data_IF_868056099076
#
_entry.id   IF_868056099076
#
_cell.length_a   1.000
_cell.length_b   1.000
_cell.length_c   1.000
_cell.angle_alpha   90.00
_cell.angle_beta   90.00
_cell.angle_gamma   90.00
#
_symmetry.space_group_name_H-M   'P 1'
#
loop_
_entity.id
_entity.type
_entity.pdbx_description
1 polymer ?
#
# COMPACT_ATOMS: atom_id res chain seq x y z
N UNK A 1 7.22 27.25 12.79
CA UNK A 1 7.55 27.27 11.02
C UNK A 1 9.25 28.12 11.56
N UNK A 2 9.14 29.27 11.93
CA UNK A 2 10.30 30.01 12.24
C UNK A 2 11.25 29.46 13.24
N UNK A 3 10.95 28.83 14.06
CA UNK A 3 11.67 27.76 15.31
C UNK A 3 12.51 27.00 14.33
N UNK A 4 11.74 25.84 13.39
CA UNK A 4 11.91 24.43 13.13
C UNK A 4 13.57 25.09 11.64
N UNK A 5 12.72 26.29 11.31
CA UNK A 5 13.56 26.80 10.08
C UNK A 5 15.16 27.40 10.63
N UNK A 6 14.74 28.41 11.51
CA UNK A 6 16.50 28.86 12.49
C UNK A 6 16.83 28.06 12.96
N UNK A 7 16.19 27.11 13.31
CA UNK A 7 17.24 26.31 14.36
C UNK A 7 18.55 25.89 14.20
N UNK A 8 20.17 25.70 14.63
CA UNK A 8 21.10 25.50 14.13
C UNK A 8 21.41 23.90 13.71
N UNK A 9 21.78 23.41 12.71
CA UNK A 9 21.81 22.10 12.24
C UNK A 9 23.19 21.55 13.66
N UNK A 10 23.74 22.68 14.31
CA UNK A 10 24.98 22.23 15.27
C UNK A 10 23.54 21.18 16.60
N UNK A 11 22.73 21.83 16.85
CA UNK A 11 21.65 21.56 18.27
C UNK A 11 20.80 20.79 18.03
N UNK A 12 21.29 19.33 18.05
CA UNK A 12 20.17 18.43 17.90
C UNK A 12 18.85 18.05 18.35
N UNK A 13 19.70 18.18 19.49
CA UNK A 13 18.93 18.15 21.22
C UNK A 13 17.54 19.25 21.18
N UNK A 14 18.15 20.40 20.71
CA UNK A 14 17.14 21.39 20.89
C UNK A 14 15.67 21.50 19.48
N UNK A 15 16.12 20.34 18.90
CA UNK A 15 15.22 20.55 17.26
C UNK A 15 14.31 19.19 18.07
N UNK A 16 15.22 18.27 18.74
CA UNK A 16 13.99 16.67 19.32
C UNK A 16 12.98 17.66 20.18
N UNK A 17 13.69 18.53 21.08
CA UNK A 17 12.67 19.13 21.91
C UNK A 17 11.53 19.73 21.17
N UNK A 18 11.66 20.30 20.26
CA UNK A 18 10.45 20.94 19.31
C UNK A 18 9.63 20.08 18.93
N UNK A 19 10.29 19.10 18.16
CA UNK A 19 9.22 17.64 17.87
C UNK A 19 7.99 17.58 18.60
N UNK A 20 8.83 17.04 20.02
CA UNK A 20 8.41 16.71 20.88
C UNK A 20 7.16 17.80 21.46
N UNK A 21 7.19 18.18 21.50
CA UNK A 21 6.57 20.20 22.02
C UNK A 21 5.32 20.31 20.50
N UNK A 22 6.00 19.81 19.38
CA UNK A 22 5.30 20.03 17.86
C UNK A 22 4.13 19.28 18.59
N UNK A 23 4.23 17.46 19.03
CA UNK A 23 3.47 16.78 18.88
C UNK A 23 2.37 16.51 20.12
N UNK A 24 2.34 17.56 21.18
CA UNK A 24 2.16 17.58 22.23
C UNK A 24 1.18 18.59 21.93
N UNK A 25 1.51 19.95 21.16
CA UNK A 25 0.48 21.09 20.43
C UNK A 25 -0.54 20.36 19.09
N UNK A 26 -0.27 19.26 18.60
CA UNK A 26 -0.79 18.41 17.83
C UNK A 26 -1.52 17.66 18.23
N UNK A 27 -1.53 17.41 19.66
CA UNK A 27 -2.29 16.29 20.13
C UNK A 27 -3.82 16.82 20.38
N UNK A 28 -4.14 18.43 20.58
CA UNK A 28 -5.07 19.64 20.46
C UNK A 28 -5.61 19.40 19.18
N UNK A 29 -6.70 18.66 19.10
CA UNK A 29 -7.58 18.34 17.51
C UNK A 29 -8.29 19.74 16.44
N UNK A 30 -8.55 21.13 17.63
CA UNK A 30 -8.56 22.44 17.18
C UNK A 30 -7.87 22.75 16.75
N UNK A 31 -6.27 22.65 16.63
CA UNK A 31 -5.09 23.41 16.19
C UNK A 31 -4.91 22.77 14.73
N UNK A 32 -5.23 20.97 14.49
CA UNK A 32 -4.76 20.24 13.36
C UNK A 32 -5.06 21.51 11.96
N UNK A 33 -6.13 22.08 11.60
CA UNK A 33 -7.11 22.34 10.87
C UNK A 33 -5.83 23.84 9.89
N UNK A 34 -5.49 24.41 11.16
CA UNK A 34 -4.35 25.59 11.08
C UNK A 34 -3.16 25.05 10.55
N UNK A 35 -2.83 24.15 10.59
CA UNK A 35 -1.33 23.62 9.89
C UNK A 35 -1.58 23.49 8.28
N UNK A 36 -2.58 23.50 7.88
CA UNK A 36 -2.74 23.01 6.69
C UNK A 36 -2.15 24.18 5.44
N UNK A 37 -2.24 25.25 5.89
CA UNK A 37 -1.41 26.80 5.60
C UNK A 37 0.72 26.25 5.14
N UNK A 38 0.70 25.71 6.25
CA UNK A 38 2.46 25.12 6.36
C UNK A 38 2.85 23.79 6.09
N UNK A 39 1.48 23.14 5.85
CA UNK A 39 1.86 21.53 5.89
C UNK A 39 3.25 21.66 4.53
N UNK A 40 2.80 22.46 3.21
CA UNK A 40 3.81 22.35 2.24
C UNK A 40 5.61 22.37 2.42
N UNK A 41 5.91 23.67 3.46
CA UNK A 41 6.83 23.29 4.17
C UNK A 41 7.34 22.37 5.01
N UNK A 42 6.50 21.53 6.07
CA UNK A 42 6.74 20.74 6.90
C UNK A 42 6.74 19.55 6.12
N UNK A 43 6.24 19.39 5.05
CA UNK A 43 6.86 18.15 4.07
C UNK A 43 7.82 18.32 3.29
N UNK A 44 8.63 19.12 3.48
CA UNK A 44 10.19 19.78 2.98
C UNK A 44 11.36 19.08 3.64
N UNK A 45 12.01 18.00 3.62
CA UNK A 45 12.90 17.05 4.67
C UNK A 45 13.71 18.46 5.57
N UNK A 46 14.50 18.98 4.18
CA UNK A 46 15.24 20.20 4.41
C UNK A 46 14.85 21.22 5.51
N UNK A 47 13.74 21.32 5.38
CA UNK A 47 13.38 22.26 6.46
C UNK A 47 12.66 21.53 7.83
N UNK A 48 11.87 20.65 7.52
CA UNK A 48 11.53 19.39 8.99
C UNK A 48 12.87 19.37 9.49
N UNK A 49 13.86 18.81 9.24
CA UNK A 49 14.86 18.03 9.79
C UNK A 49 16.29 18.73 9.51
N UNK A 50 16.55 19.57 8.84
CA UNK A 50 17.85 19.98 8.49
C UNK A 50 18.69 19.24 7.67
N UNK A 51 20.26 19.77 6.85
CA UNK A 51 21.05 19.58 6.49
C UNK A 51 22.23 18.92 7.03
N UNK A 52 21.90 18.29 9.04
CA UNK A 52 23.13 17.66 9.64
C UNK A 52 22.81 16.63 9.28
N UNK A 53 24.08 15.20 9.12
CA UNK A 53 23.96 13.65 8.77
C UNK A 53 23.13 13.09 10.23
N UNK A 54 23.68 13.39 11.32
CA UNK A 54 23.70 12.71 12.88
C UNK A 54 22.44 13.50 12.97
N UNK A 55 21.83 14.63 13.45
CA UNK A 55 20.14 14.91 13.54
C UNK A 55 19.69 14.49 12.49
N UNK A 56 20.03 14.04 11.23
CA UNK A 56 18.74 13.92 10.13
C UNK A 56 18.86 11.91 10.74
N UNK A 57 19.39 11.22 11.19
CA UNK A 57 19.48 9.95 11.00
C UNK A 57 18.71 9.57 12.60
N UNK A 58 18.66 10.49 13.46
CA UNK A 58 18.01 10.58 14.44
C UNK A 58 16.94 11.43 14.74
N UNK A 59 16.58 12.08 13.94
CA UNK A 59 15.11 12.54 14.10
C UNK A 59 14.13 12.25 13.19
N UNK A 60 14.79 11.46 12.12
CA UNK A 60 13.97 10.92 11.17
C UNK A 60 12.82 10.20 11.37
N UNK A 61 13.13 9.15 12.31
CA UNK A 61 11.65 8.45 12.87
C UNK A 61 10.40 9.58 13.62
N UNK A 62 10.93 10.24 14.51
CA UNK A 62 10.18 11.27 15.28
C UNK A 62 9.75 12.55 14.14
N UNK A 63 10.30 13.07 13.21
CA UNK A 63 9.51 13.95 12.60
C UNK A 63 8.59 13.34 11.42
N UNK A 64 8.89 12.07 10.77
CA UNK A 64 7.93 11.62 10.05
C UNK A 64 6.86 10.87 10.68
N UNK A 65 6.74 9.93 11.80
CA UNK A 65 5.65 9.98 12.56
C UNK A 65 4.86 11.03 13.21
N UNK A 66 5.25 11.94 14.13
CA UNK A 66 4.36 13.73 14.00
C UNK A 66 4.18 14.14 12.65
N UNK A 67 4.54 14.42 11.60
CA UNK A 67 3.71 14.73 10.20
C UNK A 67 3.09 13.45 9.73
N UNK A 68 3.67 12.36 9.82
CA UNK A 68 2.33 11.43 9.25
C UNK A 68 0.80 11.40 9.98
N UNK A 69 1.19 11.66 11.51
CA UNK A 69 0.16 12.09 12.48
C UNK A 69 -0.84 13.16 11.87
N UNK A 70 -0.40 14.36 11.92
CA UNK A 70 -0.82 15.73 11.42
C UNK A 70 -1.85 15.60 9.84
N UNK A 71 -1.25 14.90 8.88
CA UNK A 71 -1.46 14.62 8.13
C UNK A 71 -2.76 13.81 7.59
N UNK A 72 -2.60 12.28 8.42
CA UNK A 72 -3.72 11.85 8.40
C UNK A 72 -4.95 12.27 8.99
N UNK A 73 -4.46 13.17 10.08
CA UNK A 73 -6.32 13.88 10.53
C UNK A 73 -6.36 14.86 9.63
N UNK A 74 -5.64 15.41 9.14
CA UNK A 74 -6.27 16.54 8.52
C UNK A 74 -6.43 16.15 6.65
N UNK A 75 -6.49 14.81 6.47
CA UNK A 75 -6.76 14.31 5.39
C UNK A 75 -7.52 14.61 4.38
N UNK A 76 -9.17 15.08 4.94
CA UNK A 76 -9.94 14.78 4.57
C UNK A 76 -10.39 16.01 3.46
N UNK A 77 -8.93 17.06 4.55
CA UNK A 77 -9.41 18.50 4.21
C UNK A 77 -7.99 19.08 2.64
N UNK A 78 -7.10 17.76 2.29
CA UNK A 78 -5.85 18.14 1.37
C UNK A 78 -6.15 18.95 0.68
N UNK A 79 -5.52 19.25 -0.42
CA UNK A 79 -5.84 19.83 -1.83
C UNK A 79 -5.50 18.01 -2.41
N UNK A 80 -5.96 17.83 -4.00
CA UNK A 80 -5.00 16.92 -4.37
C UNK A 80 -3.74 17.03 -5.00
N UNK A 81 -3.50 18.58 -5.18
CA UNK A 81 -1.92 18.70 -5.07
C UNK A 81 -0.84 18.46 -3.94
N UNK A 82 -1.47 18.72 -2.42
CA UNK A 82 -1.24 18.24 -1.56
C UNK A 82 -1.29 16.57 -0.96
N UNK A 83 -2.07 16.04 -1.62
CA UNK A 83 -2.23 15.20 -1.36
C UNK A 83 -0.95 13.82 -2.14
N UNK A 84 -0.77 14.65 -3.73
CA UNK A 84 0.34 14.24 -4.41
C UNK A 84 1.37 14.63 -3.99
N UNK A 85 2.30 15.85 -3.04
CA UNK A 85 3.24 15.87 -2.52
C UNK A 85 3.46 14.79 -1.46
N UNK A 86 2.35 14.16 -0.16
CA UNK A 86 2.51 13.39 0.65
C UNK A 86 2.80 12.11 0.25
N UNK A 87 2.12 11.61 -1.08
CA UNK A 87 2.83 10.38 -1.63
C UNK A 87 3.90 9.70 -2.04
N UNK A 88 4.16 11.47 -2.93
CA UNK A 88 5.95 11.52 -3.13
C UNK A 88 6.64 11.14 -1.32
N UNK A 89 6.24 12.25 -0.50
CA UNK A 89 7.36 11.74 0.69
C UNK A 89 7.16 10.94 1.22
N UNK A 90 6.43 9.86 1.38
CA UNK A 90 5.70 8.67 2.29
C UNK A 90 6.04 7.45 1.20
N UNK A 91 5.96 7.88 -0.08
CA UNK A 91 6.26 6.98 -0.96
C UNK A 91 7.87 6.76 -0.92
N UNK A 92 8.95 8.12 -0.67
CA UNK A 92 10.29 7.56 -0.59
C UNK A 92 10.26 7.10 0.96
N UNK A 93 9.99 7.12 2.17
CA UNK A 93 10.00 6.88 3.16
C UNK A 93 9.44 5.60 3.13
N UNK A 94 8.58 4.89 2.39
CA UNK A 94 8.36 3.20 2.19
C UNK A 94 9.25 2.52 1.82
N UNK A 95 10.05 3.37 1.15
CA UNK A 95 11.46 2.36 0.16
C UNK A 95 12.64 2.70 0.76
N UNK A 96 12.93 3.48 1.78
CA UNK A 96 14.07 4.06 2.40
C UNK A 96 14.61 3.04 3.56
N UNK A 97 15.77 2.17 3.26
CA UNK A 97 16.00 0.97 3.66
C UNK A 97 16.63 1.66 5.24
N UNK A 98 17.19 3.04 5.14
CA UNK A 98 17.99 3.65 6.28
C UNK A 98 16.85 3.75 7.34
N UNK A 99 15.56 3.88 6.95
CA UNK A 99 14.24 4.21 7.99
C UNK A 99 13.82 2.64 9.12
N UNK A 100 13.69 2.86 9.93
CA UNK A 100 12.74 1.55 10.77
C UNK A 100 12.02 1.24 9.46
N UNK A 101 11.52 -0.43 10.16
CA UNK A 101 10.40 -0.78 8.73
C UNK A 101 8.92 -0.58 9.69
N UNK A 102 8.79 0.21 11.05
CA UNK A 102 7.88 0.42 11.31
C UNK A 102 7.27 1.96 11.01
N UNK A 103 8.25 2.60 10.56
CA UNK A 103 7.99 4.00 9.84
C UNK A 103 7.98 3.58 8.13
N UNK A 104 8.29 2.54 7.35
CA UNK A 104 8.19 2.06 6.38
C UNK A 104 6.71 1.58 6.34
N UNK A 105 6.30 0.74 6.91
CA UNK A 105 5.03 0.31 7.56
C UNK A 105 3.72 1.42 7.50
N UNK A 106 4.01 2.77 8.10
CA UNK A 106 3.22 3.70 8.60
C UNK A 106 2.84 4.22 7.36
N UNK A 107 3.82 4.96 6.59
CA UNK A 107 4.30 5.59 5.40
C UNK A 107 3.19 4.73 4.56
N UNK A 108 3.05 3.29 4.28
CA UNK A 108 2.16 2.66 3.32
C UNK A 108 0.67 2.67 3.81
N UNK A 109 0.56 2.66 5.05
CA UNK A 109 -0.75 2.70 6.16
C UNK A 109 -1.05 4.04 5.85
N UNK A 110 -0.51 4.97 5.35
CA UNK A 110 -1.07 6.51 5.13
C UNK A 110 -1.49 6.73 3.98
N UNK A 111 -0.22 6.19 2.95
CA UNK A 111 -0.68 6.27 1.45
C UNK A 111 -1.50 5.30 0.79
N UNK A 112 -1.94 4.63 1.31
CA UNK A 112 -3.56 3.86 1.79
C UNK A 112 -4.39 4.57 1.90
N UNK A 113 -4.59 5.82 3.12
CA UNK A 113 -5.32 6.19 3.69
C UNK A 113 -5.71 7.14 2.92
N UNK A 114 -5.06 7.89 1.89
CA UNK A 114 -5.01 8.90 1.20
C UNK A 114 -5.59 8.57 -0.20
N UNK A 115 -5.66 7.10 -0.60
CA UNK A 115 -5.84 6.68 -1.90
C UNK A 115 -7.60 6.91 -2.32
N UNK A 116 -7.98 6.41 -0.66
CA UNK A 116 -9.50 6.39 -0.41
C UNK A 116 -9.76 7.85 -0.50
N UNK A 117 -9.33 9.40 0.36
CA UNK A 117 -9.58 10.44 -0.53
C UNK A 117 -9.49 10.90 -1.62
N UNK A 118 -8.86 10.44 -2.49
CA UNK A 118 -8.50 10.62 -3.57
C UNK A 118 -10.12 10.03 -4.15
N UNK A 119 -10.41 8.82 -4.03
CA UNK A 119 -11.51 7.93 -4.67
C UNK A 119 -12.69 8.71 -4.33
N UNK A 120 -13.11 8.95 -2.47
CA UNK A 120 -14.14 9.53 -1.89
C UNK A 120 -14.68 11.08 -3.18
N UNK A 121 -13.49 11.86 -3.41
CA UNK A 121 -13.54 13.10 -3.80
C UNK A 121 -14.07 12.84 -5.56
N UNK A 122 -13.15 11.73 -6.24
CA UNK A 122 -13.52 11.45 -7.62
C UNK A 122 -14.87 10.95 -7.89
N UNK A 123 -15.51 10.17 -6.76
CA UNK A 123 -16.78 10.01 -7.18
C UNK A 123 -18.01 11.49 -6.97
N UNK A 124 -17.50 11.77 -5.89
CA UNK A 124 -18.29 13.03 -5.72
C UNK A 124 -18.19 14.55 -7.34
N UNK A 125 -17.29 14.43 -7.60
CA UNK A 125 -17.01 15.13 -8.70
C UNK A 125 -18.11 14.53 -9.59
N UNK A 126 -18.49 13.52 -9.33
CA UNK A 126 -19.48 13.08 -10.62
C UNK A 126 -20.76 12.35 -10.27
N UNK A 127 -20.99 13.15 -9.19
CA UNK A 127 -22.37 13.06 -8.64
C UNK A 127 -23.14 14.01 -8.42
N UNK A 128 -22.67 15.10 -8.47
CA UNK A 128 -23.18 16.15 -8.22
C UNK A 128 -23.79 17.05 -9.71
N UNK A 129 -23.66 16.21 -10.64
CA UNK A 129 -23.83 16.63 -12.45
C UNK A 129 -25.04 15.61 -12.67
N UNK A 130 -25.49 15.22 -11.65
CA UNK A 130 -26.96 14.63 -11.98
C UNK A 130 -28.31 15.72 -12.10
N UNK A 131 -27.97 16.99 -11.91
CA UNK A 131 -28.91 17.56 -11.23
C UNK A 131 -28.77 19.23 -12.33
N UNK A 132 -27.75 18.76 -12.87
CA UNK A 132 -27.78 21.06 -13.64
C UNK A 132 -26.97 21.06 -14.95
N UNK A 133 -27.27 21.34 -15.41
CA UNK A 133 -27.03 21.70 -17.09
C UNK A 133 -25.96 22.76 -16.98
N UNK A 134 -25.21 21.46 -17.66
CA UNK A 134 -23.70 21.70 -17.84
C UNK A 134 -23.01 22.96 -18.67
N UNK A 135 -22.08 23.81 -18.15
CA UNK A 135 -21.30 24.76 -18.82
C UNK A 135 -20.19 23.88 -19.46
N UNK A 136 -19.79 24.50 -20.67
CA UNK A 136 -18.52 23.98 -21.21
C UNK A 136 -17.32 24.44 -20.52
N UNK A 137 -16.86 24.93 -19.41
CA UNK A 137 -15.98 26.00 -18.48
C UNK A 137 -15.79 24.96 -17.20
N UNK A 138 -17.08 24.59 -17.21
CA UNK A 138 -17.30 23.32 -15.34
C UNK A 138 -16.33 21.56 -16.34
N UNK A 139 -17.01 21.12 -17.37
CA UNK A 139 -16.28 19.78 -18.10
C UNK A 139 -14.71 19.69 -18.10
N UNK A 140 -13.89 20.94 -18.45
CA UNK A 140 -12.53 21.15 -18.56
C UNK A 140 -11.58 20.89 -17.10
N UNK A 141 -12.12 22.02 -15.86
CA UNK A 141 -11.74 21.65 -15.04
C UNK A 141 -11.78 20.19 -14.53
N UNK A 142 -13.23 19.61 -14.43
CA UNK A 142 -12.78 18.05 -14.09
C UNK A 142 -12.65 16.83 -14.58
N UNK A 143 -12.65 16.96 -16.00
CA UNK A 143 -12.12 16.21 -16.53
C UNK A 143 -10.55 16.03 -16.24
N UNK A 144 -9.84 17.64 -16.05
CA UNK A 144 -8.38 17.80 -15.58
C UNK A 144 -8.39 17.21 -14.01
N UNK A 145 -9.18 17.17 -13.26
CA UNK A 145 -9.56 16.71 -11.88
C UNK A 145 -9.67 15.32 -11.48
N UNK A 146 -10.38 14.53 -12.79
CA UNK A 146 -10.57 13.18 -12.74
C UNK A 146 -9.18 12.63 -13.04
N UNK A 147 -8.65 13.02 -14.37
CA UNK A 147 -7.33 12.82 -14.64
C UNK A 147 -5.82 12.94 -13.71
N UNK A 148 -6.12 13.98 -13.21
CA UNK A 148 -5.46 14.00 -11.90
C UNK A 148 -5.56 13.06 -11.13
N UNK A 149 -6.60 12.77 -10.29
CA UNK A 149 -6.94 11.31 -9.38
C UNK A 149 -6.17 10.11 -9.42
N UNK A 150 -6.48 9.70 -11.07
CA UNK A 150 -6.33 8.23 -11.55
C UNK A 150 -4.59 8.19 -11.73
N UNK A 151 -4.20 9.60 -12.16
CA UNK A 151 -2.64 9.55 -12.07
C UNK A 151 -2.08 9.47 -10.78
N UNK A 152 -2.48 9.90 -9.68
CA UNK A 152 -2.22 9.95 -8.55
C UNK A 152 -2.46 8.18 -7.86
N UNK A 153 -4.00 7.67 -8.56
CA UNK A 153 -3.93 6.61 -8.07
C UNK A 153 -2.84 5.32 -8.70
N UNK A 154 -2.54 5.49 -10.07
CA UNK A 154 -1.60 4.81 -10.71
C UNK A 154 -0.68 4.74 -10.00
N UNK A 155 -0.04 6.43 -9.72
CA UNK A 155 1.11 6.44 -8.93
C UNK A 155 1.67 5.51 -7.62
N UNK A 156 0.58 5.91 -6.77
CA UNK A 156 -0.05 4.74 -5.92
C UNK A 156 0.36 3.36 -5.92
N UNK A 157 -0.30 2.73 -6.84
CA UNK A 157 -0.39 1.46 -7.73
C UNK A 157 1.18 0.84 -7.97
N UNK A 158 1.47 1.85 -8.62
CA UNK A 158 3.50 1.29 -8.96
C UNK A 158 4.01 1.20 -7.94
N UNK A 159 4.30 2.44 -6.63
CA UNK A 159 4.52 2.61 -5.33
C UNK A 159 4.76 0.98 -4.64
N UNK A 160 3.42 0.50 -4.35
CA UNK A 160 2.77 -0.48 -3.69
C UNK A 160 3.65 -1.79 -4.82
N UNK A 161 3.29 -1.63 -5.59
CA UNK A 161 4.09 -2.98 -6.72
C UNK A 161 5.46 -2.73 -6.30
N UNK A 162 6.09 -1.69 -6.67
CA UNK A 162 7.43 -1.70 -6.13
C UNK A 162 7.55 -2.11 -5.03
N UNK A 163 7.08 -2.03 -3.83
CA UNK A 163 7.00 -3.05 -2.46
C UNK A 163 6.91 -3.80 -2.87
N UNK A 164 6.33 -4.66 -3.28
CA UNK A 164 5.75 -6.11 -3.73
C UNK A 164 7.06 -6.87 -4.23
N UNK A 165 7.65 -6.24 -5.28
CA UNK A 165 9.01 -6.85 -5.60
C UNK A 165 9.67 -6.64 -4.66
N UNK A 166 10.17 -5.78 -4.28
CA UNK A 166 11.17 -6.19 -2.63
C UNK A 166 10.67 -7.02 -1.75
N UNK A 167 9.81 -7.31 -1.42
CA UNK A 167 8.74 -8.37 -0.36
C UNK A 167 9.55 -9.84 -1.27
N UNK A 168 9.22 -9.91 -2.54
CA UNK A 168 8.67 -11.21 -3.51
C UNK A 168 10.51 -11.33 -3.33
N UNK A 169 11.22 -10.26 -4.06
CA UNK A 169 12.80 -10.40 -4.35
C UNK A 169 13.66 -10.62 -2.71
N UNK A 170 13.69 -10.23 -2.07
CA UNK A 170 14.60 -9.88 -1.00
C UNK A 170 13.62 -10.53 0.43
N UNK A 171 12.75 -10.34 0.92
CA UNK A 171 11.75 -10.79 2.45
C UNK A 171 11.89 -12.41 2.19
N UNK A 172 11.30 -12.49 1.20
CA UNK A 172 10.46 -13.94 1.45
C UNK A 172 11.81 -14.76 1.04
N UNK A 173 12.74 -14.88 0.07
CA UNK A 173 14.13 -15.44 0.09
C UNK A 173 14.49 -15.49 1.29
N UNK A 174 14.62 -14.31 1.88
CA UNK A 174 15.43 -14.28 3.63
C UNK A 174 14.69 -15.11 4.91
N UNK A 175 13.92 -14.90 4.44
CA UNK A 175 12.76 -15.99 5.28
C UNK A 175 13.29 -17.08 4.67
N UNK A 176 13.13 -18.19 3.71
CA UNK A 176 13.12 -19.07 3.66
C UNK A 176 14.86 -19.78 3.88
N UNK A 177 15.75 -18.66 3.92
CA UNK A 177 16.75 -18.93 3.99
C UNK A 177 17.65 -19.15 5.31
N UNK A 178 16.19 -18.81 6.78
CA UNK A 178 16.18 -18.59 7.96
C UNK A 178 15.19 -19.86 8.36
N UNK A 179 14.59 -20.78 7.50
CA UNK A 179 13.32 -21.32 7.60
C UNK A 179 14.27 -23.10 8.22
N UNK A 180 13.68 -23.95 9.19
CA UNK A 180 13.99 -25.46 8.98
C UNK A 180 12.92 -26.19 8.14
N UNK A 181 12.94 -26.73 7.50
CA UNK A 181 12.05 -27.94 6.78
C UNK A 181 11.70 -28.80 7.21
N UNK A 182 9.79 -28.59 8.05
CA UNK A 182 9.79 -29.83 8.22
C UNK A 182 10.11 -30.83 7.57
N UNK A 183 11.03 -32.17 8.01
CA UNK A 183 10.95 -33.35 7.57
C UNK A 183 10.22 -34.03 8.30
N UNK A 184 8.89 -34.61 7.41
CA UNK A 184 7.50 -35.07 7.75
C UNK A 184 7.85 -36.35 8.97
N UNK A 185 7.33 -36.43 10.18
CA UNK A 185 7.51 -37.52 10.81
C UNK A 185 6.04 -38.16 10.80
N UNK A 186 6.32 -39.77 10.65
CA UNK A 186 5.20 -41.03 9.85
C UNK A 186 3.76 -40.47 10.05
N UNK A 187 3.07 -40.50 9.06
CA UNK A 187 1.73 -41.40 9.31
C UNK A 187 1.49 -42.54 8.00
N UNK A 188 1.25 -43.60 8.24
CA UNK A 188 1.03 -44.59 7.29
C UNK A 188 -0.27 -44.30 6.59
N UNK A 189 -0.23 -45.09 5.76
CA UNK A 189 -0.93 -45.67 4.49
C UNK A 189 -2.59 -45.70 4.91
N UNK A 190 -3.50 -44.76 3.98
CA UNK A 190 -4.62 -45.29 3.11
C UNK A 190 -5.47 -44.08 2.76
N UNK A 191 -5.46 -43.39 1.55
CA UNK A 191 -6.68 -43.15 0.98
C UNK A 191 -6.84 -42.53 -0.37
N UNK A 192 -6.95 -43.05 -1.08
CA UNK A 192 -6.37 -42.22 -2.54
C UNK A 192 -7.35 -40.89 -3.16
N UNK A 193 -6.78 -39.90 -3.80
CA UNK A 193 -7.28 -38.64 -4.15
C UNK A 193 -7.71 -37.69 -3.09
N UNK A 194 -6.74 -36.64 -3.48
CA UNK A 194 -6.88 -35.34 -3.20
C UNK A 194 -5.65 -34.75 -3.62
N UNK A 195 -4.87 -34.24 -4.44
CA UNK A 195 -3.78 -33.22 -4.77
C UNK A 195 -4.52 -32.08 -5.42
N UNK A 196 -4.50 -30.77 -4.50
CA UNK A 196 -3.83 -29.33 -5.26
C UNK A 196 -2.25 -29.39 -4.67
N UNK A 197 -1.75 -29.94 -6.15
CA UNK A 197 -0.31 -29.05 -6.44
C UNK A 197 0.25 -27.72 -6.04
N UNK A 198 0.96 -27.15 -5.19
CA UNK A 198 1.35 -25.95 -5.24
C UNK A 198 0.16 -24.92 -4.86
N UNK A 199 0.62 -23.88 -4.37
CA UNK A 199 -0.27 -22.76 -3.82
C UNK A 199 -0.84 -22.21 -4.97
N UNK A 200 -0.16 -21.74 -5.64
CA UNK A 200 -0.05 -20.90 -7.32
C UNK A 200 -1.12 -22.15 -8.07
N UNK A 201 -1.30 -23.43 -8.14
CA UNK A 201 -1.98 -24.33 -8.82
C UNK A 201 -3.31 -24.20 -8.13
N UNK A 202 -3.53 -24.05 -6.69
CA UNK A 202 -4.75 -23.81 -6.39
C UNK A 202 -5.25 -22.61 -6.36
N UNK A 203 -4.44 -21.40 -6.64
CA UNK A 203 -5.07 -20.25 -6.73
C UNK A 203 -5.28 -20.16 -8.23
N UNK A 204 -4.78 -20.68 -9.51
CA UNK A 204 -5.21 -20.68 -10.70
C UNK A 204 -6.58 -21.62 -10.96
N UNK A 205 -6.71 -22.33 -10.06
CA UNK A 205 -7.84 -23.22 -10.14
C UNK A 205 -9.26 -22.80 -10.16
N UNK A 206 -8.55 -21.49 -8.94
CA UNK A 206 -9.98 -21.04 -8.38
C UNK A 206 -10.39 -19.57 -8.58
N UNK A 207 -9.33 -18.80 -9.09
CA UNK A 207 -9.28 -17.52 -9.74
C UNK A 207 -10.29 -17.31 -10.49
N UNK A 208 -10.83 -17.93 -11.59
CA UNK A 208 -12.45 -17.96 -12.40
C UNK A 208 -13.76 -18.11 -11.09
N UNK A 209 -13.86 -18.60 -10.21
CA UNK A 209 -14.73 -18.93 -9.04
C UNK A 209 -14.88 -17.76 -8.32
N UNK A 210 -13.90 -17.37 -8.29
CA UNK A 210 -13.96 -16.16 -7.21
C UNK A 210 -14.14 -14.91 -7.76
N UNK A 211 -14.09 -14.45 -9.17
CA UNK A 211 -15.42 -13.88 -9.92
C UNK A 211 -16.46 -13.76 -10.45
N UNK A 212 -17.49 -15.02 -9.94
CA UNK A 212 -18.61 -14.89 -9.79
C UNK A 212 -19.34 -14.51 -8.63
N UNK A 213 -18.80 -14.38 -7.34
CA UNK A 213 -19.23 -14.00 -6.27
C UNK A 213 -18.99 -12.83 -5.70
N UNK A 214 -19.34 -11.53 -6.77
CA UNK A 214 -19.65 -10.17 -6.14
C UNK A 214 -20.58 -9.76 -6.21
N UNK A 215 -20.98 -9.15 -4.41
CA UNK A 215 -22.13 -8.29 -4.20
C UNK A 215 -21.70 -7.58 -2.79
N UNK A 216 -20.92 -8.05 -2.38
CA UNK A 216 -20.60 -7.02 -0.76
C UNK A 216 -19.41 -6.52 -0.45
N UNK A 217 -19.00 -5.33 -1.17
CA UNK A 217 -18.14 -4.37 -1.19
C UNK A 217 -17.81 -4.21 0.73
N UNK A 218 -16.86 -5.37 1.08
CA UNK A 218 -15.90 -5.22 2.48
C UNK A 218 -15.61 -3.87 2.73
N UNK A 219 -16.35 -2.49 3.28
CA UNK A 219 -16.03 -1.50 3.25
C UNK A 219 -14.34 -1.71 4.01
N UNK A 220 -13.32 -0.35 4.09
CA UNK A 220 -12.28 -0.92 5.22
C UNK A 220 -12.70 -0.04 6.68
N UNK A 221 -13.39 -1.01 7.56
CA UNK A 221 -13.93 -0.27 8.68
C UNK A 221 -12.96 -0.66 9.35
N UNK A 222 -11.59 0.34 9.55
CA UNK A 222 -10.98 -0.46 10.96
C UNK A 222 -11.49 0.27 11.97
N UNK A 223 -11.78 0.12 12.85
CA UNK A 223 -11.97 0.51 14.88
C UNK A 223 -10.87 1.63 14.61
N UNK A 224 -11.05 2.56 14.81
CA UNK A 224 -10.07 3.90 15.21
C UNK A 224 -9.14 3.75 15.65
N UNK A 225 -8.15 3.36 15.75
CA UNK A 225 -6.97 3.20 16.36
C UNK A 225 -6.48 4.71 16.85
N UNK A 226 -6.30 4.68 18.12
CA UNK A 226 -6.09 6.19 18.29
C UNK A 226 -4.81 6.24 18.39
N UNK A 227 -4.17 8.14 17.94
CA UNK A 227 -2.58 8.43 17.97
C UNK A 227 -1.91 7.62 19.48
N UNK A 228 -2.21 6.91 20.02
CA UNK A 228 -1.30 6.49 20.83
C UNK A 228 -0.62 5.69 20.54
N UNK A 229 -0.57 4.82 19.43
CA UNK A 229 0.30 3.59 18.56
C UNK A 229 1.99 4.26 18.15
N UNK A 230 1.18 5.25 17.47
CA UNK A 230 2.51 5.85 16.65
C UNK A 230 3.29 6.66 17.94
N UNK A 231 3.50 6.59 19.23
CA UNK A 231 3.95 7.33 19.89
C UNK A 231 4.65 5.53 20.72
N UNK A 232 4.21 4.36 20.64
CA UNK A 232 5.17 3.41 21.28
C UNK A 232 6.17 2.96 20.17
N UNK A 233 6.44 3.50 19.39
CA UNK A 233 7.43 3.56 18.33
C UNK A 233 8.61 3.96 18.86
N UNK A 234 8.87 4.97 19.82
CA UNK A 234 9.97 5.46 20.35
C UNK A 234 10.62 5.26 22.03
N UNK A 235 9.61 4.44 22.38
CA UNK A 235 10.01 3.98 23.87
C UNK A 235 11.08 2.65 23.98
N UNK A 236 11.36 2.47 22.94
CA UNK A 236 12.48 0.87 22.74
C UNK A 236 13.69 1.66 23.14
N UNK A 237 14.14 2.57 22.89
CA UNK A 237 15.25 3.18 23.16
C UNK A 237 16.36 3.16 24.41
N UNK A 238 16.65 2.00 24.42
CA UNK A 238 17.20 1.73 25.74
C UNK A 238 18.96 2.87 25.91
N UNK A 239 19.20 2.99 26.88
CA UNK A 239 20.37 4.12 27.05
C UNK A 239 21.66 3.42 26.47
N UNK A 240 21.68 4.52 25.71
CA UNK A 240 23.14 4.53 25.06
C UNK A 240 24.36 5.36 25.58
N UNK A 241 24.93 5.34 26.74
CA UNK A 241 26.14 5.24 27.22
C UNK A 241 27.31 4.56 27.08
N UNK A 242 27.92 4.66 25.79
CA UNK A 242 29.26 4.11 25.34
C UNK A 242 29.85 4.73 24.48
N UNK A 243 30.65 4.95 23.89
CA UNK A 243 31.05 5.61 22.60
C UNK A 243 32.37 4.59 21.64
N UNK A 244 31.85 3.68 20.81
CA UNK A 244 33.20 3.59 20.27
C UNK A 244 32.81 4.25 18.58
N UNK A 245 34.05 4.47 17.73
CA UNK A 245 34.37 4.75 16.71
C UNK A 245 33.66 4.48 15.81
N UNK A 246 33.29 4.74 14.16
CA UNK A 246 32.23 3.91 13.27
C UNK A 246 33.69 2.94 12.66
N UNK A 247 33.47 1.83 12.10
CA UNK A 247 33.58 0.92 10.93
C UNK A 247 32.57 0.90 9.83
N UNK A 248 32.76 1.82 8.93
CA UNK A 248 32.22 1.47 7.61
C UNK A 248 32.88 0.39 7.14
N UNK A 249 31.53 -0.65 6.89
CA UNK A 249 31.09 -1.51 6.22
C UNK A 249 30.33 -2.85 7.00
N UNK A 250 28.89 -2.38 6.84
CA UNK A 250 27.71 -3.16 7.60
C UNK A 250 27.18 -3.65 6.30
N UNK A 251 27.13 -5.15 6.55
CA UNK A 251 26.41 -5.99 4.97
C UNK A 251 24.82 -5.95 5.57
N UNK A 252 24.13 -6.02 4.59
CA UNK A 252 22.69 -6.41 4.97
C UNK A 252 21.58 -7.44 5.71
N UNK A 253 22.65 -7.48 6.79
CA UNK A 253 22.91 -8.67 7.87
C UNK A 253 22.06 -8.05 9.54
N UNK A 254 21.93 -6.86 9.86
CA UNK A 254 20.80 -6.70 10.59
C UNK A 254 19.19 -5.85 9.97
N UNK A 255 18.91 -6.58 9.25
CA UNK A 255 17.17 -6.52 8.81
C UNK A 255 16.78 -7.16 9.69
N UNK A 256 16.49 -7.15 11.51
CA UNK A 256 16.33 -7.84 12.18
C UNK A 256 14.19 -7.73 11.93
N UNK A 257 14.12 -8.25 10.59
CA UNK A 257 12.56 -7.88 10.47
C UNK A 257 11.70 -9.32 10.59
N UNK A 258 10.97 -9.47 11.78
CA UNK A 258 10.22 -10.70 12.35
C UNK A 258 9.77 -11.13 11.06
N UNK A 259 9.10 -12.12 11.12
CA UNK A 259 8.21 -12.98 9.91
C UNK A 259 6.75 -12.26 10.07
N UNK A 260 6.57 -11.51 11.24
CA UNK A 260 5.03 -10.78 11.48
C UNK A 260 4.94 -9.62 10.88
N UNK A 261 6.30 -9.30 10.43
CA UNK A 261 6.37 -7.60 10.24
C UNK A 261 6.38 -7.83 8.83
N UNK A 262 6.72 -9.00 8.21
CA UNK A 262 6.66 -9.25 6.97
C UNK A 262 5.31 -9.83 6.27
N UNK A 263 4.63 -10.34 7.00
CA UNK A 263 3.22 -11.08 6.90
C UNK A 263 2.35 -9.89 6.85
N UNK A 264 2.20 -8.79 7.93
CA UNK A 264 1.75 -7.77 8.23
C UNK A 264 1.94 -6.80 6.92
N UNK A 265 2.89 -6.69 6.71
CA UNK A 265 3.29 -5.74 5.06
C UNK A 265 2.47 -6.30 3.87
N UNK A 266 2.60 -7.67 4.04
CA UNK A 266 1.89 -8.48 2.84
C UNK A 266 0.48 -8.13 2.77
N UNK A 267 0.07 -8.23 3.69
CA UNK A 267 -1.51 -8.03 3.94
C UNK A 267 -1.78 -6.79 3.88
N UNK A 268 -0.91 -5.70 4.35
CA UNK A 268 -1.41 -4.66 3.80
C UNK A 268 -1.15 -4.14 2.34
N UNK A 269 -0.34 -4.46 1.98
CA UNK A 269 0.01 -4.29 0.38
C UNK A 269 -0.77 -4.69 -0.61
N UNK A 270 -1.50 -6.10 -0.33
CA UNK A 270 -2.70 -6.95 -1.10
C UNK A 270 -3.45 -6.47 -1.20
N UNK A 271 -4.18 -5.92 0.13
CA UNK A 271 -5.33 -5.28 0.53
C UNK A 271 -5.33 -3.83 -0.23
N UNK A 272 -4.56 -3.51 0.16
CA UNK A 272 -3.99 -1.82 -0.58
C UNK A 272 -3.92 -1.81 -1.95
N UNK A 273 -3.43 -2.72 -2.63
CA UNK A 273 -3.20 -2.88 -3.86
C UNK A 273 -4.64 -2.55 -4.52
N UNK A 274 -5.61 -4.06 -4.26
CA UNK A 274 -6.95 -4.14 -4.33
C UNK A 274 -8.03 -2.90 -4.26
N UNK A 275 -7.53 -2.23 -3.28
CA UNK A 275 -8.44 -1.09 -2.91
C UNK A 275 -8.23 0.01 -4.13
N UNK A 276 -6.62 0.36 -4.50
CA UNK A 276 -6.05 1.19 -5.37
C UNK A 276 -7.10 1.17 -6.67
N UNK A 277 -7.06 -0.18 -6.69
CA UNK A 277 -7.32 -0.78 -7.86
C UNK A 277 -9.05 -0.50 -8.62
N UNK A 278 -9.74 -0.98 -7.35
CA UNK A 278 -10.96 -0.28 -7.45
C UNK A 278 -11.27 0.20 -7.37
N UNK A 279 -10.52 1.20 -6.98
CA UNK A 279 -10.61 3.26 -7.21
C UNK A 279 -10.29 3.45 -8.38
N UNK A 280 -9.57 3.02 -9.07
CA UNK A 280 -9.35 3.08 -10.60
C UNK A 280 -10.31 2.86 -11.43
N UNK A 281 -11.02 1.82 -11.15
CA UNK A 281 -11.95 1.29 -11.93
C UNK A 281 -12.96 2.11 -11.97
N UNK A 282 -13.32 2.66 -10.36
CA UNK A 282 -14.31 3.69 -10.00
C UNK A 282 -14.26 4.91 -10.42
N UNK A 283 -13.02 5.45 -11.02
CA UNK A 283 -12.78 6.99 -11.60
C UNK A 283 -13.35 6.67 -12.71
N UNK A 284 -14.26 8.14 -13.24
CA UNK A 284 -14.65 8.35 -14.86
C UNK A 284 -13.29 8.11 -15.46
N UNK A 285 -12.75 7.40 -16.79
CA UNK A 285 -11.84 7.60 -17.82
C UNK A 285 -12.00 8.04 -19.01
N UNK A 286 -11.33 9.36 -19.24
CA UNK A 286 -11.62 9.93 -20.36
C UNK A 286 -12.02 8.95 -21.63
N UNK A 287 -12.89 8.97 -22.15
CA UNK A 287 -12.97 8.72 -23.17
C UNK A 287 -12.65 9.68 -24.38
N UNK A 288 -12.14 10.19 -24.22
CA UNK A 288 -11.75 11.23 -25.61
C UNK A 288 -11.17 10.11 -26.96
N UNK A 289 -11.23 8.96 -27.18
CA UNK A 289 -11.61 7.90 -28.14
C UNK A 289 -12.13 7.01 -28.66
N UNK A 290 -13.33 7.28 -28.54
CA UNK A 290 -14.70 6.78 -28.84
C UNK A 290 -15.17 7.85 -29.86
N UNK A 291 -14.57 8.19 -31.55
CA UNK A 291 -15.20 9.53 -32.39
C UNK A 291 -16.18 8.25 -32.84
N UNK A 292 -17.54 8.81 -33.00
CA UNK A 292 -18.57 9.09 -33.58
C UNK A 292 -19.35 7.31 -33.21
N UNK A 293 -20.43 7.09 -32.60
CA UNK A 293 -21.61 6.05 -33.06
C UNK A 293 -22.83 6.97 -32.67
N UNK A 294 -23.75 7.68 -33.18
CA UNK A 294 -25.17 7.97 -32.66
C UNK A 294 -26.39 6.88 -33.04
N UNK A 295 -26.75 6.25 -31.87
CA UNK A 295 -27.59 5.91 -31.55
C UNK A 295 -28.26 5.66 -29.90
N UNK A 296 -29.53 5.51 -30.17
CA UNK A 296 -30.57 6.68 -28.96
C UNK A 296 -30.86 5.88 -28.27
N UNK A 297 -31.70 6.66 -26.86
CA UNK A 297 -32.15 6.56 -25.98
C UNK A 297 -32.70 5.45 -25.74
N UNK A 298 -32.21 4.75 -24.97
CA UNK A 298 -33.25 3.58 -24.21
C UNK A 298 -33.17 3.74 -22.30
N UNK A 299 -34.17 3.86 -21.83
CA UNK A 299 -34.02 4.24 -20.28
C UNK A 299 -34.21 2.81 -19.95
N UNK A 300 -32.98 2.34 -19.45
CA UNK A 300 -32.92 1.29 -18.28
C UNK A 300 -31.53 0.84 -17.40
N UNK A 301 -31.91 1.00 -16.29
CA UNK A 301 -31.30 0.60 -14.69
C UNK A 301 -29.97 0.97 -14.65
N UNK A 302 -29.50 1.93 -13.57
CA UNK A 302 -28.09 2.02 -13.46
C UNK A 302 -27.14 0.75 -13.09
N UNK A 303 -27.15 -0.40 -13.39
CA UNK A 303 -26.23 -1.93 -13.15
C UNK A 303 -25.73 -2.50 -14.24
N UNK A 304 -25.44 -1.58 -15.03
CA UNK A 304 -24.75 -1.93 -16.05
C UNK A 304 -23.47 -0.89 -17.05
N UNK A 305 -23.04 -0.06 -15.73
CA UNK A 305 -21.62 0.84 -16.14
C UNK A 305 -20.17 0.65 -15.80
N UNK A 306 -20.28 -0.58 -14.89
CA UNK A 306 -19.19 -0.58 -14.60
C UNK A 306 -18.02 -2.27 -15.27
N UNK A 307 -18.42 -2.54 -16.06
CA UNK A 307 -17.92 -3.76 -16.75
C UNK A 307 -17.07 -3.60 -18.29
N UNK A 308 -17.46 -2.18 -18.63
CA UNK A 308 -16.61 -1.66 -19.70
C UNK A 308 -15.70 -0.37 -19.50
N UNK A 309 -15.32 -0.36 -18.18
CA UNK A 309 -13.68 0.68 -17.66
C UNK A 309 -12.42 0.03 -18.29
N UNK A 310 -11.73 -0.06 -19.37
CA UNK A 310 -11.03 -0.49 -20.00
C UNK A 310 -9.11 0.14 -18.48
N UNK A 311 -8.53 -0.27 -18.60
CA UNK A 311 -7.54 -0.27 -17.71
C UNK A 311 -6.75 0.83 -19.13
N UNK A 312 -5.93 1.58 -18.97
CA UNK A 312 -4.92 1.57 -19.59
C UNK A 312 -3.64 0.85 -19.81
N UNK A 313 -2.60 0.72 -20.85
CA UNK A 313 -1.86 0.13 -21.23
C UNK A 313 -0.70 0.17 -19.99
N UNK A 314 -0.59 1.32 -19.48
CA UNK A 314 0.74 1.60 -18.45
C UNK A 314 -0.35 0.69 -17.26
N UNK A 315 -1.26 1.24 -16.78
CA UNK A 315 -2.32 0.20 -15.62
C UNK A 315 -1.98 -1.44 -15.90
N UNK A 316 -2.41 -2.43 -17.07
CA UNK A 316 -2.38 -3.37 -16.94
C UNK A 316 -0.86 -3.54 -17.10
N UNK A 317 0.26 -3.23 -17.36
CA UNK A 317 1.58 -3.77 -17.45
C UNK A 317 2.02 -3.75 -16.13
N UNK A 318 1.76 -2.21 -14.94
CA UNK A 318 2.12 -2.78 -13.56
C UNK A 318 1.40 -3.51 -12.97
N UNK A 319 0.12 -4.10 -13.16
CA UNK A 319 -0.67 -5.02 -13.16
C UNK A 319 -0.47 -6.25 -13.06
N UNK A 320 0.50 -6.70 -14.48
CA UNK A 320 1.02 -7.83 -14.80
C UNK A 320 2.31 -7.93 -13.95
N UNK A 321 3.04 -6.90 -13.71
CA UNK A 321 3.91 -6.85 -12.54
C UNK A 321 3.57 -7.51 -11.25
N UNK A 322 2.61 -6.55 -10.57
CA UNK A 322 2.01 -7.41 -9.29
C UNK A 322 1.40 -8.45 -9.13
N UNK A 323 0.89 -8.91 -10.59
CA UNK A 323 0.27 -10.66 -10.46
C UNK A 323 1.90 -11.56 -9.83
N UNK A 324 2.88 -11.33 -10.92
CA UNK A 324 4.18 -12.53 -10.73
C UNK A 324 4.93 -11.98 -9.37
N UNK A 325 4.61 -10.40 -8.74
CA UNK A 325 5.41 -10.45 -7.63
C UNK A 325 4.57 -10.81 -6.32
N UNK A 326 3.28 -10.55 -6.65
CA UNK A 326 2.29 -10.88 -5.30
C UNK A 326 1.62 -12.58 -5.26
N UNK A 327 2.05 -13.42 -6.26
CA UNK A 327 2.48 -14.60 -6.17
C UNK A 327 3.18 -15.48 -5.55
N UNK A 328 4.62 -14.67 -5.65
CA UNK A 328 5.49 -14.64 -4.96
C UNK A 328 5.28 -14.34 -3.38
N UNK A 329 4.80 -13.57 -3.19
CA UNK A 329 4.47 -12.94 -1.71
C UNK A 329 3.58 -13.18 -1.05
N UNK A 330 2.19 -14.18 -1.59
CA UNK A 330 1.29 -14.94 -1.30
C UNK A 330 2.13 -16.65 -0.24
N UNK A 331 3.44 -16.92 -0.98
CA UNK A 331 4.46 -17.75 -0.41
C UNK A 331 4.56 -17.34 1.44
N UNK A 332 4.24 -16.35 1.70
CA UNK A 332 4.22 -15.77 3.07
C UNK A 332 3.50 -16.49 3.85
N UNK A 333 2.34 -17.23 3.37
CA UNK A 333 1.41 -18.54 3.96
C UNK A 333 1.74 -19.71 4.36
N UNK A 334 2.79 -20.15 3.93
CA UNK A 334 3.67 -21.18 3.42
C UNK A 334 4.72 -21.28 5.17
N UNK A 335 4.92 -20.06 5.62
CA UNK A 335 5.98 -19.80 6.79
C UNK A 335 4.92 -20.21 8.10
N UNK A 336 5.25 -20.65 8.82
CA UNK A 336 4.73 -21.08 10.25
C UNK A 336 5.59 -20.99 11.43
N UNK A 337 5.58 -19.76 12.44
CA UNK A 337 6.60 -19.47 13.52
C UNK A 337 5.92 -20.79 14.63
N UNK A 338 7.26 -21.42 15.29
CA UNK A 338 6.20 -22.49 16.53
C UNK A 338 7.66 -22.59 17.36
N UNK A 339 7.80 -22.23 18.65
CA UNK A 339 8.27 -21.80 19.56
C UNK A 339 9.76 -21.38 18.90
N UNK A 340 9.84 -19.65 18.78
CA UNK A 340 10.22 -19.16 17.70
C UNK A 340 11.30 -19.82 17.07
N UNK A 341 10.56 -20.53 16.01
CA UNK A 341 11.57 -21.30 15.18
C UNK A 341 10.68 -20.85 14.11
N UNK A 342 11.62 -20.84 12.81
CA UNK A 342 10.68 -20.80 11.18
C UNK A 342 10.70 -21.85 10.84
N UNK A 343 9.39 -22.39 10.23
CA UNK A 343 9.22 -23.98 9.72
C UNK A 343 8.53 -24.07 8.34
N UNK A 344 9.01 -23.96 6.93
CA UNK A 344 8.36 -23.89 6.08
C UNK A 344 7.14 -25.33 5.62
N UNK A 345 6.15 -24.80 5.25
CA UNK A 345 5.27 -26.40 4.93
C UNK A 345 4.73 -26.27 3.38
N UNK A 346 5.24 -27.47 3.42
CA UNK A 346 4.96 -28.07 2.05
C UNK A 346 3.40 -27.77 1.56
N UNK A 347 2.47 -27.73 2.08
CA UNK A 347 0.81 -27.63 2.10
C UNK A 347 0.71 -26.25 2.66
N UNK A 348 -0.54 -25.42 2.45
CA UNK A 348 -1.18 -24.64 2.53
C UNK A 348 -2.07 -25.10 3.64
N UNK A 349 -2.29 -24.39 5.06
CA UNK A 349 -2.80 -24.61 5.88
C UNK A 349 -4.47 -24.26 5.27
N UNK A 350 -5.10 -25.54 4.76
CA UNK A 350 -6.98 -25.93 4.78
C UNK A 350 -7.21 -25.13 5.64
N UNK A 351 -7.21 -25.01 6.71
CA UNK A 351 -7.24 -24.69 8.48
C UNK A 351 -7.07 -23.24 8.94
N UNK A 352 -6.64 -22.44 8.06
CA UNK A 352 -6.28 -21.26 8.53
C UNK A 352 -7.42 -20.18 7.75
N UNK A 353 -8.09 -19.71 8.28
CA UNK A 353 -8.72 -18.51 7.75
C UNK A 353 -8.49 -17.60 7.22
N UNK A 354 -7.39 -16.79 7.90
CA UNK A 354 -6.58 -15.60 7.48
C UNK A 354 -5.51 -16.02 6.67
N UNK A 355 -5.28 -17.36 6.42
CA UNK A 355 -4.11 -17.20 4.81
C UNK A 355 -5.32 -17.48 3.89
N UNK A 356 -6.42 -18.12 4.01
CA UNK A 356 -7.47 -17.84 2.62
C UNK A 356 -8.13 -16.58 2.27
N UNK A 357 -8.51 -15.89 3.46
CA UNK A 357 -8.87 -14.57 3.01
C UNK A 357 -7.73 -13.47 2.25
N UNK A 358 -6.35 -14.10 2.95
CA UNK A 358 -5.09 -13.19 1.86
C UNK A 358 -5.03 -14.07 0.75
N UNK A 359 -5.17 -15.13 0.42
CA UNK A 359 -5.52 -15.45 -1.26
C UNK A 359 -6.15 -15.26 -1.75
N UNK A 360 -7.93 -15.31 -1.28
CA UNK A 360 -8.84 -14.68 -1.48
C UNK A 360 -8.92 -13.21 -1.97
N UNK A 361 -8.13 -12.20 -0.74
CA UNK A 361 -8.32 -11.14 -1.70
C UNK A 361 -7.23 -10.55 -2.90
N UNK A 362 -6.13 -11.68 -2.57
CA UNK A 362 -5.47 -11.39 -4.25
C UNK A 362 -6.38 -11.85 -5.39
N UNK A 363 -6.64 -12.75 -5.37
CA UNK A 363 -7.70 -13.20 -6.43
C UNK A 363 -8.45 -12.09 -7.19
N UNK A 364 -9.62 -11.61 -5.92
CA UNK A 364 -10.03 -10.66 -6.11
C UNK A 364 -10.08 -9.42 -6.99
N UNK A 365 -8.21 -9.36 -6.12
CA UNK A 365 -7.89 -7.94 -7.85
C UNK A 365 -8.14 -8.16 -8.87
N UNK A 366 -7.93 -9.08 -9.25
CA UNK A 366 -8.18 -9.37 -10.95
C UNK A 366 -9.37 -9.98 -11.69
N UNK A 367 -10.30 -10.35 -9.97
CA UNK A 367 -11.44 -10.57 -10.73
C UNK A 367 -12.62 -9.48 -11.44
N UNK A 368 -12.34 -8.43 -10.68
CA UNK A 368 -13.07 -6.99 -11.36
C UNK A 368 -12.57 -6.33 -12.71
N UNK A 369 -11.47 -7.48 -13.43
CA UNK A 369 -10.85 -7.39 -14.63
C UNK A 369 -11.75 -7.28 -15.72
N UNK A 370 -11.72 -6.50 -16.76
CA UNK A 370 -12.44 -6.63 -18.26
C UNK A 370 -12.33 -8.13 -18.56
N UNK A 371 -12.94 -8.70 -19.36
CA UNK A 371 -12.54 -10.05 -19.96
C UNK A 371 -11.17 -10.14 -20.63
N UNK A 372 -10.66 -9.16 -21.41
CA UNK A 372 -9.66 -8.84 -22.43
C UNK A 372 -8.26 -8.35 -21.29
N UNK A 373 -8.32 -7.36 -20.81
CA UNK A 373 -7.31 -7.23 -19.69
C UNK A 373 -6.92 -8.58 -18.72
N UNK A 374 -8.14 -9.28 -18.82
CA UNK A 374 -7.62 -10.55 -17.65
C UNK A 374 -6.95 -11.59 -18.44
N UNK A 375 -7.57 -11.77 -19.67
CA UNK A 375 -6.72 -12.54 -20.44
C UNK A 375 -5.15 -12.14 -21.39
N UNK A 376 -5.20 -10.63 -21.09
CA UNK A 376 -3.56 -10.28 -21.56
C UNK A 376 -2.52 -10.61 -20.45
N UNK A 377 -3.33 -10.17 -19.31
CA UNK A 377 -2.36 -10.60 -17.97
C UNK A 377 -1.77 -11.99 -17.64
N UNK A 378 -3.16 -12.84 -18.19
CA UNK A 378 -2.87 -14.57 -17.82
C UNK A 378 -2.51 -15.06 -18.96
N UNK A 379 -2.66 -14.86 -20.29
CA UNK A 379 -2.13 -15.50 -21.26
C UNK A 379 -0.39 -14.66 -21.49
N UNK A 380 0.28 -14.31 -20.93
CA UNK A 380 1.36 -14.44 -21.03
C UNK A 380 1.87 -15.15 -19.88
N UNK A 381 1.88 -15.31 -19.20
CA UNK A 381 1.80 -16.32 -17.99
C UNK A 381 1.71 -17.78 -18.02
N UNK A 382 0.46 -18.10 -18.50
CA UNK A 382 -0.03 -19.25 -18.45
C UNK A 382 1.03 -20.09 -19.20
N UNK A 383 2.16 -19.98 -20.35
CA UNK A 383 2.55 -20.92 -20.71
C UNK A 383 4.56 -20.80 -19.41
N UNK A 384 4.49 -20.24 -19.17
CA UNK A 384 5.68 -20.28 -18.08
C UNK A 384 5.33 -21.15 -16.51
N UNK A 385 4.01 -21.41 -16.08
CA UNK A 385 3.26 -22.26 -15.11
C UNK A 385 3.75 -23.69 -15.47
N UNK A 386 3.05 -23.74 -17.33
CA UNK A 386 3.41 -25.25 -17.27
C UNK A 386 4.38 -25.55 -17.95
N UNK A 387 5.53 -25.08 -17.63
CA UNK A 387 6.93 -25.24 -17.55
C UNK A 387 7.60 -26.16 -16.92
N UNK A 388 7.18 -26.06 -15.46
CA UNK A 388 7.65 -26.07 -14.20
C UNK A 388 6.61 -27.14 -13.68
N UNK A 389 6.00 -27.86 -14.20
CA UNK A 389 5.28 -28.81 -13.80
C UNK A 389 5.20 -30.29 -14.39
#
# INVERSE_FOLDING_TARGET
MNLLVNCPPSVTNMRKEFFIAARHILSAQEIRPKFLQVLDELMNEEILIGHGYTIRDALRPLAYSTLADLTHHIRSSLSLSKIARAIDVYGRNMHDHTLPFSIQQMSLRLILNLVECIRQRAVSATSANQGASATNAEDQNNEVFSGTARRLLLQTLNLCVLKAKVVADHYIPALESTCVLETGEEVTSNSAKQRPRSIHAYLFANISSFSSELNEVGSFTDKSVPASDFSNILNSGTDASKVHEPRIVEPLAKLQLSYTDVRTLVKALITGIRTVMTSMIQCPHDNTLQTNNVAPVSSTSPKQSISNRILSPDELVVLTEYFSYGMRMIDIVQFVSRDGRLYLRSQPSTKSPDERLLIETFALTFAQLNPISFHEIFSCKIHVSYSVF
#
